data_IF_089764302768
#
_entry.id   IF_089764302768
#
_cell.length_a   1.000
_cell.length_b   1.000
_cell.length_c   1.000
_cell.angle_alpha   90.00
_cell.angle_beta   90.00
_cell.angle_gamma   90.00
#
_symmetry.space_group_name_H-M   'P 1'
#
loop_
_entity.id
_entity.type
_entity.pdbx_description
1 polymer ?
#
# COMPACT_ATOMS: atom_id res chain seq x y z
N UNK A 1 -0.68 -5.86 -1.40
CA UNK A 1 -1.33 -4.57 -1.13
C UNK A 1 -1.68 -4.11 -2.11
N UNK A 2 -2.11 -3.22 -2.44
CA UNK A 2 -2.80 -2.56 -3.34
C UNK A 2 -3.34 -1.01 -2.62
N UNK A 3 -4.35 0.11 -3.83
CA UNK A 3 -4.24 1.04 -3.30
C UNK A 3 -5.35 1.86 -4.19
N UNK A 4 -6.49 2.48 -3.86
CA UNK A 4 -7.78 2.87 -4.54
C UNK A 4 -7.84 4.44 -3.88
N UNK A 5 -8.01 5.26 -5.18
CA UNK A 5 -8.38 6.82 -4.80
C UNK A 5 -10.09 6.96 -5.24
N UNK A 6 -10.58 7.53 -4.13
CA UNK A 6 -11.79 7.34 -3.88
C UNK A 6 -11.91 8.64 -3.78
N UNK A 7 -13.65 9.13 -4.26
CA UNK A 7 -14.01 10.42 -4.40
C UNK A 7 -14.00 10.85 -2.48
N UNK A 8 -14.09 12.54 -2.70
CA UNK A 8 -13.91 13.28 -1.73
C UNK A 8 -15.26 13.42 -0.93
N UNK A 9 -16.38 13.63 -1.48
CA UNK A 9 -17.31 14.04 -1.09
C UNK A 9 -18.45 12.59 -0.68
N UNK A 10 -18.03 11.61 -1.28
CA UNK A 10 -18.66 10.18 -1.34
C UNK A 10 -17.66 9.17 -1.70
N UNK A 11 -17.01 9.06 -0.60
CA UNK A 11 -16.01 7.79 -0.55
C UNK A 11 -16.37 6.64 -1.33
N UNK A 12 -17.27 6.02 -0.97
CA UNK A 12 -18.25 5.04 -1.69
C UNK A 12 -17.82 4.77 -2.95
N UNK A 13 -17.33 5.95 -4.02
CA UNK A 13 -16.93 6.09 -5.15
C UNK A 13 -15.87 5.72 -5.17
N UNK A 14 -15.59 4.51 -6.00
CA UNK A 14 -13.95 4.73 -6.60
C UNK A 14 -13.68 4.89 -7.82
N UNK A 15 -12.58 6.33 -7.72
CA UNK A 15 -12.65 6.96 -8.76
C UNK A 15 -11.09 6.03 -9.75
N UNK A 16 -10.57 4.95 -8.90
CA UNK A 16 -9.48 4.88 -9.53
C UNK A 16 -9.06 3.97 -8.55
N UNK A 17 -7.98 2.29 -9.11
CA UNK A 17 -7.93 1.16 -7.89
C UNK A 17 -6.90 0.66 -8.63
N UNK A 18 -5.93 0.72 -7.96
CA UNK A 18 -4.75 -0.23 -8.98
C UNK A 18 -4.89 -2.01 -9.07
N UNK A 19 -5.01 -2.04 -10.64
CA UNK A 19 -5.03 -3.60 -11.16
C UNK A 19 -3.48 -4.30 -10.81
N UNK A 20 -2.29 -4.03 -10.84
CA UNK A 20 -1.22 -4.42 -9.78
C UNK A 20 -1.29 -4.04 -8.53
N UNK A 21 -0.52 -5.23 -7.56
CA UNK A 21 -0.34 -5.02 -6.11
C UNK A 21 0.85 -3.34 -5.91
N UNK A 22 0.93 -3.34 -5.15
CA UNK A 22 1.95 -2.16 -4.55
C UNK A 22 3.25 -2.63 -4.23
N UNK A 23 2.77 -3.62 -3.18
CA UNK A 23 3.68 -5.06 -2.47
C UNK A 23 3.21 -6.30 -2.47
N UNK A 24 3.96 -7.01 -2.44
CA UNK A 24 3.60 -8.65 -2.34
C UNK A 24 4.65 -9.60 -1.69
N UNK A 25 4.13 -10.02 -0.84
CA UNK A 25 4.83 -11.74 -0.39
C UNK A 25 6.16 -11.85 -0.87
N UNK A 26 7.69 -11.63 -0.71
CA UNK A 26 8.79 -12.12 -1.57
C UNK A 26 9.91 -12.02 -0.68
N UNK A 27 10.27 -11.43 0.40
CA UNK A 27 11.10 -11.74 1.41
C UNK A 27 10.72 -12.46 2.06
N UNK A 28 12.06 -13.49 2.87
CA UNK A 28 12.00 -14.30 3.95
C UNK A 28 11.19 -13.96 5.18
N UNK A 29 11.16 -12.69 5.72
CA UNK A 29 10.37 -12.37 6.50
C UNK A 29 8.71 -12.30 5.90
N UNK A 30 8.30 -12.10 5.12
CA UNK A 30 7.09 -11.66 4.32
C UNK A 30 6.29 -13.35 4.41
N UNK A 31 7.30 -14.32 3.80
CA UNK A 31 7.02 -15.78 2.84
C UNK A 31 6.87 -16.44 4.00
N UNK A 32 7.60 -16.66 5.25
CA UNK A 32 8.00 -17.32 6.37
C UNK A 32 7.26 -16.48 7.44
N UNK A 33 6.73 -17.15 8.63
CA UNK A 33 6.02 -16.93 9.96
C UNK A 33 5.10 -17.89 10.02
N UNK A 34 4.16 -17.34 11.66
CA UNK A 34 3.25 -17.85 11.90
C UNK A 34 1.62 -18.35 10.63
N UNK A 35 1.63 -16.99 9.84
CA UNK A 35 0.94 -16.81 8.81
C UNK A 35 1.81 -16.79 7.30
N UNK A 36 2.37 -17.71 6.82
CA UNK A 36 2.88 -17.70 5.57
C UNK A 36 2.39 -16.99 4.41
N UNK A 37 3.35 -16.05 3.66
CA UNK A 37 2.75 -15.37 2.46
C UNK A 37 1.98 -14.03 2.79
N UNK A 38 2.47 -13.34 3.83
CA UNK A 38 1.05 -12.18 4.36
C UNK A 38 2.58 -10.57 4.17
N UNK A 39 1.41 -10.02 3.54
CA UNK A 39 2.15 -8.88 3.72
C UNK A 39 0.82 -7.60 4.05
N UNK A 40 0.66 -6.90 5.10
CA UNK A 40 -1.06 -6.37 5.62
C UNK A 40 -0.51 -5.31 5.83
N UNK A 41 -0.92 -3.96 5.37
CA UNK A 41 -0.85 -3.07 5.85
C UNK A 41 -1.40 -2.04 7.14
N UNK A 42 -1.24 -1.82 8.07
CA UNK A 42 -1.39 -1.20 9.18
C UNK A 42 -2.08 0.02 9.89
N UNK A 43 -0.71 0.85 9.13
CA UNK A 43 -0.29 2.16 9.35
C UNK A 43 0.21 3.09 8.59
N UNK A 44 0.16 4.08 7.99
CA UNK A 44 1.29 5.36 7.27
C UNK A 44 1.05 6.70 8.04
N UNK A 45 1.76 6.93 7.91
CA UNK A 45 3.08 8.53 8.45
C UNK A 45 3.18 9.03 6.97
N UNK A 46 2.68 10.66 7.10
CA UNK A 46 2.79 11.02 5.74
C UNK A 46 3.28 12.39 6.34
N UNK A 47 4.16 12.98 5.28
CA UNK A 47 5.12 14.46 5.81
C UNK A 47 4.37 15.26 4.35
N UNK A 48 3.19 15.85 4.61
CA UNK A 48 2.44 16.43 3.94
C UNK A 48 3.99 17.57 3.03
N UNK A 49 4.45 18.20 3.68
CA UNK A 49 5.27 19.37 3.00
C UNK A 49 6.79 18.55 2.49
N UNK A 50 6.80 17.31 2.13
CA UNK A 50 7.59 16.47 1.09
C UNK A 50 7.12 15.51 0.32
N UNK A 51 5.88 15.32 0.83
CA UNK A 51 5.03 13.97 0.03
C UNK A 51 5.55 12.99 0.78
N UNK A 52 6.43 12.70 1.89
CA UNK A 52 7.29 11.01 2.12
C UNK A 52 5.55 10.61 2.76
N UNK A 53 5.93 9.04 2.41
CA UNK A 53 5.04 8.16 3.04
C UNK A 53 5.60 6.97 3.34
N UNK A 54 5.76 6.40 4.77
CA UNK A 54 6.23 5.30 5.38
C UNK A 54 4.58 4.63 5.58
N UNK A 55 5.01 3.17 5.35
CA UNK A 55 3.92 2.87 5.34
C UNK A 55 4.32 1.31 6.29
N UNK A 56 3.79 1.26 7.77
CA UNK A 56 3.67 0.13 8.39
C UNK A 56 2.79 -1.26 7.83
N UNK A 57 3.67 -2.23 7.62
CA UNK A 57 2.87 -3.59 7.69
C UNK A 57 3.15 -4.83 8.58
N UNK A 58 2.36 -5.78 8.92
CA UNK A 58 2.71 -6.85 9.30
C UNK A 58 3.22 -7.84 8.31
N UNK A 59 4.29 -8.33 8.32
CA UNK A 59 4.96 -9.57 7.54
C UNK A 59 4.39 -11.09 8.17
N UNK A 60 4.31 -12.11 7.86
CA UNK A 60 3.89 -13.31 7.51
C UNK A 60 3.26 -13.43 9.30
N UNK A 61 2.30 -12.56 10.01
CA UNK A 61 1.34 -12.17 10.79
C UNK A 61 2.36 -12.55 12.33
N UNK A 62 3.87 -12.29 11.74
CA UNK A 62 4.99 -12.65 12.76
C UNK A 62 5.70 -10.91 13.16
N UNK A 63 6.02 -9.95 11.99
CA UNK A 63 6.93 -9.06 12.13
C UNK A 63 6.30 -8.03 11.82
N UNK A 64 6.80 -6.88 12.23
CA UNK A 64 6.30 -5.76 11.41
C UNK A 64 7.16 -4.96 10.71
N UNK A 65 6.96 -4.49 9.74
CA UNK A 65 8.52 -4.37 8.24
C UNK A 65 7.61 -2.67 7.96
N UNK A 66 8.16 -2.46 7.33
CA UNK A 66 8.85 -0.74 6.84
C UNK A 66 8.61 -0.72 5.61
N UNK A 67 7.99 -0.12 4.55
CA UNK A 67 7.60 0.42 3.51
C UNK A 67 7.61 1.51 3.27
N UNK A 68 8.59 2.33 1.83
CA UNK A 68 8.45 3.83 1.29
C UNK A 68 7.53 3.93 0.25
N UNK A 69 6.90 5.19 0.03
CA UNK A 69 6.31 6.09 -1.17
C UNK A 69 6.74 7.35 -1.04
N UNK A 70 6.24 7.75 -2.14
CA UNK A 70 6.10 9.16 -2.53
C UNK A 70 4.48 9.38 -2.81
N UNK A 71 3.92 10.63 -2.54
CA UNK A 71 2.57 10.65 -2.44
C UNK A 71 2.08 10.64 -3.92
N UNK A 72 2.89 12.11 -4.50
CA UNK A 72 2.83 12.47 -5.95
C UNK A 72 2.82 11.30 -6.90
N UNK A 73 4.37 10.11 -6.85
CA UNK A 73 4.59 9.11 -7.43
C UNK A 73 3.35 7.99 -7.24
N UNK A 74 3.04 7.69 -6.07
CA UNK A 74 1.99 6.59 -5.55
C UNK A 74 0.42 7.24 -6.38
N UNK A 75 -0.30 8.52 -6.40
CA UNK A 75 -1.20 8.98 -7.17
C UNK A 75 -1.13 8.86 -8.68
N UNK A 76 -0.13 9.24 -8.96
CA UNK A 76 0.30 8.73 -10.28
C UNK A 76 0.14 7.44 -11.04
N UNK A 77 0.90 6.58 -9.96
CA UNK A 77 0.80 5.24 -10.59
C UNK A 77 -0.55 4.43 -10.53
N UNK A 78 -1.78 4.95 -9.63
CA UNK A 78 -2.78 4.30 -9.06
C UNK A 78 -3.65 4.46 -10.11
N UNK A 79 -3.31 6.25 -10.86
CA UNK A 79 -4.39 7.01 -12.12
C UNK A 79 -3.73 5.95 -13.55
N UNK A 80 -2.60 5.49 -13.91
CA UNK A 80 -2.19 5.04 -14.48
C UNK A 80 -1.90 3.70 -14.91
N UNK A 81 -2.29 2.51 -13.75
CA UNK A 81 -2.48 1.65 -13.54
C UNK A 81 -4.11 1.24 -13.18
N UNK A 82 -4.73 1.93 -13.22
CA UNK A 82 -6.46 1.39 -12.84
C UNK A 82 -7.20 0.07 -13.68
N UNK A 83 -7.61 -0.31 -12.48
CA UNK A 83 -8.69 -1.26 -13.33
C UNK A 83 -9.37 -0.79 -14.34
N UNK A 84 -9.51 -1.39 -15.57
CA UNK A 84 -10.52 -0.53 -16.23
C UNK A 84 -11.63 -0.98 -16.28
#
# INVERSE_FOLDING_TARGET
MGAALLDLDEPWKVLYRTAPYLLAPWELYECVGDTPNVVFPCAALVDAPTGRIAVYYGAADTVTCLAYARADELVAYVKENSLA
#
